data_IF_200221320802
#
_entry.id   IF_200221320802
#
_cell.length_a   1.000
_cell.length_b   1.000
_cell.length_c   1.000
_cell.angle_alpha   90.00
_cell.angle_beta   90.00
_cell.angle_gamma   90.00
#
_symmetry.space_group_name_H-M   'P 1'
#
loop_
_entity.id
_entity.type
_entity.pdbx_description
1 polymer ?
#
# COMPACT_ATOMS: atom_id res chain seq x y z
N UNK A 1 -6.02 16.91 7.85
CA UNK A 1 -6.18 16.25 8.80
C UNK A 1 -5.68 15.01 9.28
N UNK A 2 -5.95 14.20 10.62
CA UNK A 2 -5.15 13.07 10.87
C UNK A 2 -6.20 12.10 10.74
N UNK A 3 -5.87 11.07 9.49
CA UNK A 3 -6.68 9.48 9.40
C UNK A 3 -6.63 9.24 10.28
N UNK A 4 -5.56 8.99 11.34
CA UNK A 4 -5.18 7.94 12.19
C UNK A 4 -4.88 8.81 14.13
N UNK A 5 -5.26 8.15 14.65
CA UNK A 5 -5.31 8.72 16.24
C UNK A 5 -3.86 8.76 16.20
N UNK A 6 -2.69 8.76 15.61
CA UNK A 6 -1.37 8.66 16.22
C UNK A 6 -0.38 9.46 16.18
N UNK A 7 0.32 9.97 16.78
CA UNK A 7 1.50 10.86 17.00
C UNK A 7 2.37 11.64 15.53
N UNK A 8 2.76 10.56 14.91
CA UNK A 8 3.35 10.59 13.69
C UNK A 8 2.15 11.04 13.04
N UNK A 9 3.06 12.23 12.17
CA UNK A 9 2.31 13.01 10.87
C UNK A 9 2.52 13.21 9.43
N UNK A 10 3.91 12.67 9.46
CA UNK A 10 4.84 11.69 8.32
C UNK A 10 4.16 10.54 7.55
N UNK A 11 4.07 10.80 6.37
CA UNK A 11 2.99 9.40 5.32
C UNK A 11 4.45 8.65 5.61
N UNK A 12 3.68 7.15 4.99
CA UNK A 12 4.74 6.03 4.81
C UNK A 12 4.56 6.12 3.43
N UNK A 13 6.01 6.51 2.40
CA UNK A 13 6.29 5.66 1.12
C UNK A 13 6.32 4.77 0.98
N UNK A 14 5.92 3.91 -0.16
CA UNK A 14 6.20 2.84 -0.29
C UNK A 14 5.98 2.74 -1.56
N UNK A 15 6.60 1.98 -2.78
CA UNK A 15 6.78 1.84 -4.29
C UNK A 15 5.79 0.16 -4.21
N UNK A 16 4.86 0.01 -5.11
CA UNK A 16 3.77 -0.72 -5.64
C UNK A 16 4.10 -1.21 -7.36
N UNK A 17 4.14 -2.40 -7.17
CA UNK A 17 5.13 -3.12 -8.65
C UNK A 17 3.08 -2.78 -9.15
N UNK A 18 3.27 -2.53 -10.27
CA UNK A 18 2.14 -3.29 -11.36
C UNK A 18 2.33 -4.09 -12.42
N UNK A 19 1.04 -4.93 -12.33
CA UNK A 19 1.29 -6.44 -12.77
C UNK A 19 0.52 -6.21 -14.02
N UNK A 20 0.56 -7.09 -14.68
CA UNK A 20 -0.53 -7.16 -15.90
C UNK A 20 -0.14 -6.25 -17.08
N UNK A 21 -1.17 -6.62 -18.48
CA UNK A 21 -0.40 -5.77 -19.38
C UNK A 21 0.58 -5.60 -19.73
N UNK A 22 0.71 -5.11 -21.22
CA UNK A 22 2.26 -4.67 -21.59
C UNK A 22 2.95 -3.47 -21.19
N UNK A 23 3.77 -2.87 -20.72
CA UNK A 23 4.47 -1.75 -20.46
C UNK A 23 4.16 -0.40 -20.59
N UNK A 24 3.42 -0.41 -22.06
CA UNK A 24 2.77 1.14 -22.16
C UNK A 24 0.97 1.17 -21.56
N UNK A 25 0.89 -0.10 -21.13
CA UNK A 25 -0.19 0.17 -21.04
C UNK A 25 -0.49 0.05 -18.95
N UNK A 26 0.67 0.00 -18.42
CA UNK A 26 0.62 -0.13 -16.81
C UNK A 26 1.03 1.67 -16.65
N UNK A 27 2.11 2.07 -17.47
CA UNK A 27 2.75 3.56 -17.67
C UNK A 27 1.36 4.31 -17.85
N UNK A 28 0.39 4.26 -18.82
CA UNK A 28 -0.80 4.94 -18.87
C UNK A 28 -1.89 4.54 -17.73
N UNK A 29 -1.93 3.61 -17.09
CA UNK A 29 -2.80 3.61 -16.11
C UNK A 29 -2.47 3.93 -14.54
N UNK A 30 -0.89 4.18 -14.57
CA UNK A 30 -0.52 4.70 -13.41
C UNK A 30 -0.35 6.42 -13.98
N UNK A 31 -0.36 7.12 -14.94
CA UNK A 31 -0.68 8.29 -14.95
C UNK A 31 -1.75 8.72 -14.60
N UNK A 32 -2.98 7.99 -15.15
CA UNK A 32 -4.83 8.45 -14.87
C UNK A 32 -5.12 8.16 -13.57
N UNK A 33 -4.41 7.47 -12.29
CA UNK A 33 -4.48 7.04 -11.52
C UNK A 33 -3.39 7.85 -10.46
N UNK A 34 -2.57 8.86 -10.75
CA UNK A 34 -1.72 10.05 -10.08
C UNK A 34 -2.81 10.74 -9.69
N UNK A 35 -2.36 10.91 -8.02
CA UNK A 35 -3.19 11.64 -7.49
C UNK A 35 -4.61 11.62 -6.64
N UNK A 36 -4.65 10.71 -7.40
CA UNK A 36 -6.43 9.57 -7.10
C UNK A 36 -5.89 8.19 -5.94
N UNK A 37 -6.75 8.71 -5.10
CA UNK A 37 -6.72 7.75 -4.09
C UNK A 37 -7.55 6.45 -3.99
N UNK A 38 -6.33 5.32 -4.30
CA UNK A 38 -6.71 3.56 -4.29
C UNK A 38 -6.98 3.03 -3.54
N UNK A 39 -8.67 2.12 -3.40
CA UNK A 39 -9.08 1.83 -1.99
C UNK A 39 -8.50 0.08 -1.73
N UNK A 40 -8.45 0.10 -0.94
CA UNK A 40 -8.11 -1.59 -0.42
C UNK A 40 -9.16 -2.62 -0.63
N UNK A 41 -10.45 -1.92 -1.16
CA UNK A 41 -11.55 -3.09 -1.90
C UNK A 41 -10.91 -3.09 -3.22
N UNK A 42 -10.46 -2.86 -4.06
CA UNK A 42 -9.87 -2.53 -5.47
C UNK A 42 -8.76 -3.40 -5.70
N UNK A 43 -7.95 -3.88 -4.85
CA UNK A 43 -7.03 -4.73 -4.41
C UNK A 43 -6.63 -6.03 -3.88
N UNK A 44 -7.79 -6.20 -2.83
CA UNK A 44 -8.09 -7.59 -2.03
C UNK A 44 -9.01 -7.88 -2.22
N UNK A 45 -9.57 -9.39 -2.16
CA UNK A 45 -10.56 -9.97 -1.94
C UNK A 45 -11.08 -10.26 -1.14
N UNK A 46 -12.77 -10.74 -0.14
CA UNK A 46 -12.84 -11.26 0.55
C UNK A 46 -12.07 -12.69 0.51
N UNK A 47 -11.58 -13.09 1.63
CA UNK A 47 -11.40 -14.78 1.59
C UNK A 47 -10.20 -15.14 0.52
N UNK A 48 -9.07 -14.31 0.54
CA UNK A 48 -8.28 -14.14 -0.66
C UNK A 48 -6.81 -14.75 0.20
N UNK A 49 -5.98 -15.45 -0.03
CA UNK A 49 -4.90 -15.81 0.54
C UNK A 49 -3.82 -14.65 0.49
N UNK A 50 -3.48 -13.67 1.98
CA UNK A 50 -2.46 -12.74 1.81
C UNK A 50 -1.27 -12.92 2.29
N UNK A 51 -0.02 -12.79 2.58
CA UNK A 51 1.11 -12.35 2.90
C UNK A 51 0.78 -10.95 4.12
N UNK A 52 1.88 -11.26 4.88
CA UNK A 52 1.58 -9.65 6.16
C UNK A 52 3.32 -9.93 6.49
N UNK A 53 3.82 -8.66 6.01
CA UNK A 53 4.82 -8.13 6.38
C UNK A 53 5.41 -7.09 7.69
N UNK A 54 5.91 -6.96 8.54
CA UNK A 54 6.19 -6.38 9.45
C UNK A 54 7.26 -6.45 10.88
N UNK A 55 7.11 -5.88 11.63
CA UNK A 55 8.33 -6.03 12.40
C UNK A 55 7.72 -6.73 14.05
N UNK A 56 8.45 -7.62 14.66
CA UNK A 56 7.72 -8.17 15.94
C UNK A 56 7.74 -6.85 16.80
N UNK A 57 7.39 -7.20 18.20
CA UNK A 57 7.06 -6.66 19.54
C UNK A 57 8.68 -7.08 20.01
N UNK A 58 9.34 -5.78 20.12
CA UNK A 58 10.95 -5.64 20.72
C UNK A 58 10.68 -5.89 22.39
N UNK A 59 11.44 -7.12 22.59
CA UNK A 59 11.52 -7.54 24.09
C UNK A 59 12.82 -6.89 25.11
N UNK A 60 13.66 -5.99 24.52
CA UNK A 60 14.76 -5.56 25.25
C UNK A 60 15.73 -6.34 25.14
N UNK A 61 16.91 -6.18 26.14
CA UNK A 61 17.66 -7.15 27.07
C UNK A 61 17.20 -7.78 27.94
N UNK A 62 17.97 -9.29 27.94
CA UNK A 62 16.99 -10.02 28.91
C UNK A 62 18.44 -10.56 30.31
#
# INVERSE_FOLDING_TARGET
>A
MKLLRQRQKKANIMEIQLNGGTIEQKVQWAREHLEKPVAISNVFSPDEMIDVIGVTKGKGYK
#
